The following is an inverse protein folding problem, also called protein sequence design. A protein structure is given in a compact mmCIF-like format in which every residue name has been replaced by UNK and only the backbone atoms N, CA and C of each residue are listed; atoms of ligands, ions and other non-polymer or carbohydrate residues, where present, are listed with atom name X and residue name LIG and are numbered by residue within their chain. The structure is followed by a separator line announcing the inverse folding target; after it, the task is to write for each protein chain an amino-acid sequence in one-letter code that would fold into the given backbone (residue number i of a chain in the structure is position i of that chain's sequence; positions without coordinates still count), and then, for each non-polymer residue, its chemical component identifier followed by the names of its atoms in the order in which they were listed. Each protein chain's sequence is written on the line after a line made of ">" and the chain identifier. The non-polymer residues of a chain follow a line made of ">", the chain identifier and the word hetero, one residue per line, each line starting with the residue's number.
data_IF_806094816861
#
_entry.id   IF_806094816861
#
_cell.length_a   1.000
_cell.length_b   1.000
_cell.length_c   1.000
_cell.angle_alpha   90.00
_cell.angle_beta   90.00
_cell.angle_gamma   90.00
#
_symmetry.space_group_name_H-M   'P 1'
#
loop_
_entity.id
_entity.type
_entity.pdbx_description
1 polymer ?
#
# COMPACT_ATOMS: atom_id res chain seq x y z
N UNK A 1 -0.09 -13.82 0.89
CA UNK A 1 -1.09 -14.68 0.33
C UNK A 1 -0.82 -14.31 -0.75
N UNK A 2 -1.46 -13.34 -1.89
CA UNK A 2 -1.12 -13.44 -3.19
C UNK A 2 0.35 -13.41 -3.49
N UNK A 3 1.05 -12.77 -3.12
CA UNK A 3 2.78 -12.81 -3.59
C UNK A 3 3.35 -14.05 -3.22
N UNK A 4 2.89 -15.05 -2.42
CA UNK A 4 3.31 -15.68 -1.91
C UNK A 4 2.71 -16.94 -3.07
N UNK A 5 1.52 -16.92 -3.30
CA UNK A 5 1.19 -17.79 -4.50
C UNK A 5 1.66 -17.43 -6.21
N UNK A 6 1.54 -16.01 -6.09
CA UNK A 6 1.85 -15.27 -7.31
C UNK A 6 3.90 -16.00 -7.62
N UNK A 7 4.45 -16.06 -6.78
CA UNK A 7 6.00 -16.72 -6.51
C UNK A 7 6.01 -18.23 -6.64
N UNK A 8 5.38 -18.59 -5.95
CA UNK A 8 4.76 -20.82 -6.63
C UNK A 8 4.96 -20.86 -7.48
N UNK A 9 3.54 -20.00 -8.23
CA UNK A 9 3.17 -20.69 -9.20
C UNK A 9 4.29 -20.07 -10.86
N UNK A 10 4.96 -18.92 -10.47
CA UNK A 10 6.13 -18.55 -11.44
C UNK A 10 7.45 -19.37 -11.57
N UNK A 11 7.80 -19.49 -9.85
CA UNK A 11 9.61 -20.07 -9.91
C UNK A 11 9.62 -21.72 -9.52
N UNK A 12 8.50 -22.02 -8.87
CA UNK A 12 8.00 -23.66 -8.82
C UNK A 12 7.37 -24.20 -10.41
N UNK A 13 6.06 -23.56 -10.65
CA UNK A 13 5.43 -24.22 -11.68
C UNK A 13 6.07 -23.53 -12.80
N UNK A 14 6.58 -22.51 -13.35
CA UNK A 14 7.48 -22.01 -14.79
C UNK A 14 6.45 -21.11 -15.52
N UNK A 15 5.03 -20.39 -14.29
CA UNK A 15 4.65 -19.74 -15.15
C UNK A 15 4.69 -18.44 -15.17
N UNK A 16 3.89 -17.47 -16.54
CA UNK A 16 3.97 -16.41 -16.63
C UNK A 16 3.64 -15.41 -15.03
N UNK A 17 4.39 -14.11 -14.70
CA UNK A 17 3.86 -13.48 -13.51
C UNK A 17 3.12 -12.55 -13.79
N UNK A 18 1.59 -13.15 -13.81
CA UNK A 18 0.75 -12.69 -14.09
C UNK A 18 -0.29 -12.86 -13.16
N UNK A 19 -1.29 -12.76 -12.53
CA UNK A 19 -2.51 -12.48 -11.54
C UNK A 19 -3.33 -14.02 -12.38
N UNK A 20 -3.63 -14.09 -13.59
CA UNK A 20 -4.93 -15.39 -13.78
C UNK A 20 -4.02 -16.73 -13.46
N UNK A 21 -2.94 -17.06 -13.65
CA UNK A 21 -2.14 -18.28 -12.69
C UNK A 21 -2.01 -18.21 -11.47
N UNK A 22 -1.99 -17.83 -11.19
CA UNK A 22 -2.73 -17.56 -9.66
C UNK A 22 -4.06 -19.03 -9.68
N UNK A 23 -5.29 -18.88 -10.18
CA UNK A 23 -6.09 -19.35 -10.24
C UNK A 23 -6.28 -20.69 -10.98
N UNK A 24 -5.03 -20.55 -11.79
CA UNK A 24 -4.93 -21.81 -12.45
C UNK A 24 -5.09 -23.48 -12.01
N UNK A 25 -4.98 -23.31 -10.57
CA UNK A 25 -5.49 -24.96 -10.16
C UNK A 25 -7.10 -25.11 -9.93
N UNK A 26 -7.80 -23.70 -9.68
CA UNK A 26 -9.08 -24.08 -9.77
C UNK A 26 -9.82 -23.85 -10.95
N UNK A 27 -9.22 -23.19 -11.77
CA UNK A 27 -10.01 -22.70 -13.07
C UNK A 27 -9.55 -23.62 -14.56
N UNK A 28 -8.28 -24.49 -14.25
CA UNK A 28 -7.41 -25.27 -15.25
C UNK A 28 -6.84 -24.43 -16.32
N UNK A 29 -5.75 -24.98 -16.71
CA UNK A 29 -5.24 -24.10 -17.95
C UNK A 29 -5.55 -23.74 -18.95
N UNK A 30 -6.96 -24.33 -19.82
CA UNK A 30 -7.42 -23.91 -20.86
C UNK A 30 -8.36 -22.69 -20.68
N UNK A 31 -8.76 -22.63 -19.63
CA UNK A 31 -9.92 -21.32 -19.13
C UNK A 31 -8.64 -20.25 -18.61
N UNK A 32 -7.29 -20.25 -18.18
CA UNK A 32 -6.78 -19.36 -18.09
C UNK A 32 -5.93 -18.84 -19.17
N UNK A 33 -5.60 -19.82 -20.48
CA UNK A 33 -4.88 -19.07 -21.36
C UNK A 33 -6.04 -18.37 -22.54
N UNK A 34 -6.81 -19.24 -22.08
CA UNK A 34 -8.55 -17.96 -23.02
C UNK A 34 -9.01 -16.61 -22.90
N UNK A 35 -10.05 -16.58 -22.90
CA UNK A 35 -10.85 -15.40 -22.66
C UNK A 35 -10.95 -14.87 -21.40
N UNK A 36 -11.27 -15.65 -20.21
CA UNK A 36 -11.71 -16.18 -18.92
C UNK A 36 -10.34 -15.03 -18.33
N UNK A 37 -8.98 -15.84 -18.75
CA UNK A 37 -7.44 -15.39 -18.12
C UNK A 37 -7.40 -14.02 -18.60
N UNK A 38 -7.53 -13.49 -19.38
CA UNK A 38 -7.41 -12.43 -20.31
C UNK A 38 -8.40 -11.30 -19.56
N UNK A 39 -9.55 -11.41 -18.94
CA UNK A 39 -10.31 -10.77 -18.45
C UNK A 39 -10.05 -10.58 -16.86
N UNK A 40 -9.42 -11.84 -16.28
CA UNK A 40 -8.55 -12.09 -14.84
C UNK A 40 -7.69 -10.85 -14.76
N UNK A 41 -6.60 -10.48 -15.61
CA UNK A 41 -5.60 -9.54 -16.28
C UNK A 41 -5.95 -8.41 -16.16
N UNK A 42 -7.42 -8.02 -16.97
CA UNK A 42 -8.32 -6.56 -16.80
C UNK A 42 -8.66 -6.07 -15.09
N UNK A 43 -9.28 -7.06 -15.18
CA UNK A 43 -9.41 -6.89 -13.57
C UNK A 43 -8.72 -6.29 -12.54
N UNK A 44 -7.63 -7.36 -12.50
CA UNK A 44 -6.46 -6.90 -11.44
C UNK A 44 -5.53 -5.50 -12.46
N UNK A 45 -5.19 -4.83 -13.37
CA UNK A 45 -4.68 -3.89 -13.85
C UNK A 45 -5.60 -2.59 -13.52
N UNK A 46 -7.30 -2.78 -13.29
CA UNK A 46 -7.68 -1.85 -12.99
C UNK A 46 -7.74 -1.84 -11.60
N UNK A 47 -7.99 -2.78 -10.89
CA UNK A 47 -8.16 -2.49 -9.74
C UNK A 47 -6.57 -2.15 -9.00
N UNK A 48 -5.40 -2.20 -9.86
CA UNK A 48 -4.34 -2.25 -9.48
C UNK A 48 -4.51 -0.36 -9.77
N UNK A 49 -4.82 0.34 -10.65
CA UNK A 49 -5.14 1.44 -11.15
C UNK A 49 -5.88 2.24 -10.18
N UNK A 50 -6.91 2.04 -9.52
CA UNK A 50 -7.66 2.30 -8.52
C UNK A 50 -6.81 2.75 -7.34
N UNK A 51 -6.08 1.12 -6.93
CA UNK A 51 -5.16 1.23 -5.70
C UNK A 51 -4.61 2.02 -5.18
N UNK A 52 -3.72 2.55 -6.32
CA UNK A 52 -2.30 2.91 -6.52
C UNK A 52 -2.82 5.13 -6.67
N UNK A 53 -3.88 4.70 -7.27
CA UNK A 53 -4.37 6.43 -7.43
C UNK A 53 -5.00 6.59 -6.03
N UNK A 54 -5.77 6.34 -5.57
CA UNK A 54 -6.38 6.16 -3.84
C UNK A 54 -5.15 6.34 -2.84
N UNK A 55 -3.93 5.73 -3.08
CA UNK A 55 -2.82 5.81 -2.53
C UNK A 55 -2.11 7.19 -2.60
N UNK A 56 -1.94 7.47 -3.93
CA UNK A 56 -1.08 8.90 -4.30
C UNK A 56 -2.20 9.96 -4.16
N UNK A 57 -3.44 10.17 -4.02
CA UNK A 57 -4.31 11.06 -3.78
C UNK A 57 -4.45 10.72 -2.00
N UNK A 58 -4.33 10.33 -1.11
CA UNK A 58 -3.96 10.34 0.34
C UNK A 58 -2.72 11.07 0.57
N UNK A 59 -1.62 10.67 -0.08
CA UNK A 59 -0.55 11.06 0.00
C UNK A 59 -0.37 12.77 -0.08
N UNK A 60 -1.11 12.60 -1.47
CA UNK A 60 -1.43 14.80 -1.64
C UNK A 60 -2.00 15.28 -0.74
N UNK A 61 -3.58 14.43 -0.42
CA UNK A 61 -4.10 15.34 0.86
C UNK A 61 -3.20 15.57 2.17
N UNK A 62 -2.56 14.36 2.34
CA UNK A 62 -1.50 15.09 3.66
C UNK A 62 -0.43 15.88 3.51
N UNK A 63 0.04 15.79 2.83
CA UNK A 63 1.53 16.98 2.27
C UNK A 63 0.27 18.54 1.91
N UNK A 64 -0.66 18.34 1.34
CA UNK A 64 -1.58 19.67 1.41
C UNK A 64 -1.91 19.91 2.75
N UNK A 65 -2.52 19.50 3.27
CA UNK A 65 -3.13 19.64 4.90
C UNK A 65 -1.33 20.18 5.68
N UNK A 66 -0.76 19.66 5.78
CA UNK A 66 0.77 19.60 6.37
C UNK A 66 0.74 21.81 5.63
N UNK A 67 1.13 21.53 4.73
CA UNK A 67 1.38 22.99 4.22
C UNK A 67 0.37 24.04 4.42
N UNK A 68 -1.17 23.37 4.59
CA UNK A 68 -1.91 24.34 4.89
C UNK A 68 -1.76 24.80 6.28
N UNK A 69 -1.49 23.78 7.05
CA UNK A 69 -1.42 24.21 8.74
C UNK A 69 -0.14 24.53 9.15
N UNK A 70 0.49 24.76 8.09
CA UNK A 70 1.91 25.53 7.86
C UNK A 70 1.67 26.77 8.21
N UNK A 71 0.47 27.15 7.66
CA UNK A 71 0.21 28.30 6.56
C UNK A 71 1.14 29.20 5.06
N UNK A 72 1.58 28.10 4.77
CA UNK A 72 2.70 28.06 3.48
C UNK A 72 1.84 28.25 2.69
N UNK A 73 0.98 27.56 2.18
CA UNK A 73 -0.25 27.73 0.89
C UNK A 73 -1.67 26.86 1.59
N UNK A 74 -2.40 27.96 0.42
CA UNK A 74 -3.72 27.65 0.46
C UNK A 74 -3.99 26.12 -0.18
N UNK A 75 -5.04 25.34 0.23
CA UNK A 75 -5.23 24.02 -0.63
C UNK A 75 -6.44 24.08 -1.48
N UNK A 76 -5.93 24.47 -2.83
CA UNK A 76 -6.45 24.99 -4.12
C UNK A 76 -6.55 23.64 -5.12
N UNK A 77 -7.62 23.47 -5.50
CA UNK A 77 -7.71 22.24 -6.77
C UNK A 77 -6.51 22.44 -7.87
N UNK A 78 -5.68 23.53 -8.01
CA UNK A 78 -4.51 23.93 -8.78
C UNK A 78 -3.33 23.48 -7.89
N UNK A 79 -3.30 23.36 -6.58
CA UNK A 79 -2.50 22.97 -6.07
C UNK A 79 -2.36 21.43 -5.94
N UNK A 80 -3.64 20.67 -5.87
CA UNK A 80 -3.22 19.53 -5.55
C UNK A 80 -3.40 18.94 -7.28
N UNK A 81 -3.25 19.46 -7.87
CA UNK A 81 -3.05 18.87 -9.54
C UNK A 81 -1.80 19.07 -10.05
N UNK A 82 -0.93 20.14 -9.23
CA UNK A 82 0.74 20.37 -9.43
C UNK A 82 1.26 19.39 -8.75
N UNK A 83 0.70 18.99 -7.34
CA UNK A 83 1.51 18.17 -6.52
C UNK A 83 1.35 16.88 -6.87
N UNK A 84 0.29 16.26 -7.46
CA UNK A 84 -0.07 14.96 -7.86
C UNK A 84 1.20 15.22 -9.39
N UNK A 85 1.13 16.00 -10.17
CA UNK A 85 2.35 15.98 -11.34
C UNK A 85 3.48 16.36 -11.09
N UNK A 86 4.30 16.50 -9.56
CA UNK A 86 5.50 16.76 -9.44
C UNK A 86 5.49 15.33 -8.60
N UNK A 87 4.92 14.83 -8.08
CA UNK A 87 4.65 13.32 -7.40
C UNK A 87 4.93 12.61 -8.30
N UNK A 88 4.33 12.51 -9.63
CA UNK A 88 4.01 11.61 -10.76
C UNK A 88 5.61 11.59 -11.79
N UNK A 89 5.90 12.97 -11.65
CA UNK A 89 7.13 12.88 -12.45
C UNK A 89 8.12 12.50 -12.03
N UNK A 90 8.64 13.05 -10.50
CA UNK A 90 9.77 12.29 -9.73
C UNK A 90 9.62 10.89 -9.91
N UNK A 91 8.56 10.18 -9.49
CA UNK A 91 8.15 9.14 -9.53
C UNK A 91 8.49 8.29 -11.22
N UNK A 92 7.88 8.95 -12.17
CA UNK A 92 8.76 8.21 -13.62
C UNK A 92 10.04 8.72 -13.66
N UNK A 93 10.81 10.03 -13.27
CA UNK A 93 11.92 9.98 -13.74
C UNK A 93 12.49 8.82 -13.00
N UNK A 94 12.04 7.91 -11.39
CA UNK A 94 13.16 6.93 -10.54
C UNK A 94 12.74 6.21 -11.68
N UNK A 95 12.35 6.08 -12.17
CA UNK A 95 11.40 4.53 -13.08
C UNK A 95 12.33 4.86 -14.38
N UNK A 96 12.46 5.20 -14.89
CA UNK A 96 13.28 5.99 -16.23
C UNK A 96 14.90 5.60 -16.45
N UNK A 97 15.45 6.08 -14.81
CA UNK A 97 16.78 6.12 -14.84
C UNK A 97 17.26 4.56 -14.18
N UNK A 98 16.48 3.85 -14.24
CA UNK A 98 16.76 2.62 -13.72
C UNK A 98 16.15 1.96 -12.27
N UNK A 99 15.22 0.88 -12.79
CA UNK A 99 14.35 0.23 -11.55
C UNK A 99 15.11 -0.10 -10.33
N UNK A 100 16.21 -0.48 -10.56
CA UNK A 100 17.30 -1.09 -9.16
C UNK A 100 18.02 0.01 -8.61
N UNK A 101 18.38 0.78 -9.20
CA UNK A 101 19.20 2.44 -8.87
C UNK A 101 18.28 3.36 -8.02
N UNK A 102 17.22 3.65 -9.09
CA UNK A 102 16.77 4.60 -8.62
C UNK A 102 15.22 4.56 -7.83
N UNK A 103 14.93 3.10 -7.74
CA UNK A 103 14.10 2.76 -6.44
C UNK A 103 14.77 2.20 -5.06
N UNK A 104 15.63 2.45 -5.37
CA UNK A 104 16.23 1.78 -4.11
C UNK A 104 17.24 3.33 -3.22
N UNK A 105 17.39 4.04 -4.31
CA UNK A 105 17.91 5.42 -4.08
C UNK A 105 16.64 6.62 -3.08
N UNK A 106 15.71 5.99 -3.86
CA UNK A 106 14.42 6.96 -2.92
C UNK A 106 14.37 5.96 -2.16
N UNK A 107 14.19 5.14 -1.94
CA UNK A 107 13.59 4.14 -0.28
C UNK A 107 14.77 4.17 0.54
N UNK A 108 15.83 4.29 -0.04
CA UNK A 108 16.80 4.60 1.29
C UNK A 108 16.85 6.30 1.84
N UNK A 109 16.59 6.83 1.10
CA UNK A 109 15.86 8.26 1.71
C UNK A 109 15.20 8.36 2.45
N UNK A 110 14.08 7.64 1.89
CA UNK A 110 12.71 7.75 2.58
C UNK A 110 12.77 7.00 4.04
N UNK A 111 13.52 6.04 4.08
CA UNK A 111 14.47 5.27 5.50
C UNK A 111 15.09 6.09 6.47
N UNK A 112 15.93 6.99 5.47
CA UNK A 112 16.67 7.42 6.71
C UNK A 112 15.92 8.90 7.07
N UNK A 113 15.04 9.34 6.27
CA UNK A 113 14.01 10.72 6.88
C UNK A 113 13.57 10.04 7.68
N UNK A 114 12.56 8.70 7.59
CA UNK A 114 11.43 8.22 8.58
C UNK A 114 12.77 7.99 9.79
N UNK A 115 13.74 7.69 10.24
CA UNK A 115 14.39 7.31 10.98
C UNK A 115 15.03 8.57 11.78
N UNK A 116 15.10 9.02 10.96
CA UNK A 116 15.61 11.00 11.53
C UNK A 116 14.75 11.66 12.03
N UNK A 117 13.57 11.59 11.29
CA UNK A 117 12.41 12.15 12.13
C UNK A 117 12.19 11.36 13.53
N UNK A 118 12.09 10.33 13.52
CA UNK A 118 11.76 9.64 14.46
C UNK A 118 12.94 9.93 15.84
N UNK A 119 14.55 9.94 15.56
CA UNK A 119 15.10 10.42 16.20
C UNK A 119 15.32 11.47 17.10
N UNK A 120 14.72 12.57 15.80
CA UNK A 120 14.67 14.24 16.09
C UNK A 120 13.28 14.20 17.25
N UNK A 121 12.43 13.76 16.72
CA UNK A 121 11.31 13.77 17.60
C UNK A 121 11.45 12.93 19.28
N UNK A 122 12.18 11.92 19.20
CA UNK A 122 12.61 11.72 20.55
C UNK A 122 13.44 12.44 21.52
N UNK A 123 14.29 12.75 21.01
CA UNK A 123 15.36 13.61 21.40
C UNK A 123 14.64 14.92 21.95
N UNK A 124 13.89 15.47 20.78
CA UNK A 124 13.36 17.26 21.62
C UNK A 124 12.40 16.87 21.76
N UNK A 125 11.38 16.00 21.87
CA UNK A 125 9.89 16.04 22.32
C UNK A 125 10.28 15.22 24.00
N UNK A 126 9.25 15.21 24.70
CA UNK A 126 8.85 14.66 26.07
C UNK A 126 9.21 13.63 26.05
N UNK A 127 10.18 13.00 25.71
CA UNK A 127 10.94 11.62 25.73
C UNK A 127 10.46 10.59 26.61
N UNK A 128 10.19 10.83 28.06
CA UNK A 128 9.60 9.80 28.80
C UNK A 128 8.09 9.61 28.77
N UNK A 129 7.57 10.77 28.40
CA UNK A 129 6.16 10.99 27.62
C UNK A 129 5.98 9.66 26.99
N UNK A 130 6.48 9.92 25.74
CA UNK A 130 6.66 9.26 24.55
C UNK A 130 6.53 8.16 24.57
N UNK A 131 7.49 7.48 25.77
CA UNK A 131 7.84 6.15 25.92
C UNK A 131 6.79 5.30 27.10
N UNK A 132 6.40 6.50 27.86
CA UNK A 132 5.02 5.36 28.58
C UNK A 132 3.92 5.62 27.80
N UNK A 133 3.43 6.57 26.74
CA UNK A 133 2.52 6.60 26.15
C UNK A 133 2.53 5.38 25.05
N UNK A 134 3.97 5.34 24.47
CA UNK A 134 3.68 3.63 24.09
C UNK A 134 3.70 2.75 24.52
N UNK A 135 3.87 2.77 25.13
CA UNK A 135 3.62 1.47 26.24
C UNK A 135 2.09 1.20 26.39
N UNK A 136 1.86 2.61 27.45
CA UNK A 136 0.18 2.34 27.40
C UNK A 136 -0.81 2.14 26.08
N UNK A 137 -0.29 2.74 25.27
CA UNK A 137 -1.44 2.47 23.81
C UNK A 137 -1.16 0.92 23.51
N UNK A 138 0.34 0.49 23.78
CA UNK A 138 0.56 -0.96 22.73
C UNK A 138 -0.64 -1.91 23.60
N UNK A 139 -0.59 -1.86 25.16
CA UNK A 139 -1.69 -2.32 25.92
C UNK A 139 -3.28 -1.85 25.79
N UNK A 140 -3.11 -0.67 25.95
CA UNK A 140 -5.02 -0.07 25.07
C UNK A 140 -5.33 -0.83 23.34
N UNK A 141 -4.23 -0.91 22.67
CA UNK A 141 -4.66 -1.48 21.44
C UNK A 141 -4.99 -3.18 21.39
N UNK A 142 -4.23 -3.76 22.38
CA UNK A 142 -4.33 -5.02 22.62
C UNK A 142 -5.91 -5.84 23.03
N UNK A 143 -6.50 -4.71 24.37
CA UNK A 143 -7.08 -4.89 24.69
C UNK A 143 -8.11 -4.67 23.92
N UNK A 144 -8.69 -3.58 23.13
CA UNK A 144 -9.42 -3.02 22.16
C UNK A 144 -9.83 -3.89 20.75
N UNK A 145 -8.30 -4.51 20.60
CA UNK A 145 -8.33 -5.37 19.65
C UNK A 145 -9.61 -6.56 19.12
N UNK A 146 -10.19 -7.37 20.23
CA UNK A 146 -11.40 -8.23 19.67
C UNK A 146 -12.57 -7.16 19.50
N UNK A 147 -13.20 -5.95 20.30
CA UNK A 147 -13.67 -5.15 19.74
C UNK A 147 -13.88 -4.59 18.38
N UNK A 148 -12.68 -4.21 17.97
CA UNK A 148 -12.44 -3.32 17.31
C UNK A 148 -12.40 -4.69 15.67
N UNK A 149 -12.08 -5.18 15.78
CA UNK A 149 -12.11 -6.75 14.75
C UNK A 149 -13.56 -7.46 14.51
N UNK A 150 -14.34 -7.05 15.38
CA UNK A 150 -15.53 -7.58 15.52
C UNK A 150 -16.15 -6.56 15.26
N UNK A 151 -16.21 -5.44 15.23
CA UNK A 151 -17.31 -4.37 15.50
C UNK A 151 -17.48 -3.79 13.60
N UNK A 152 -19.31 -4.58 13.94
CA UNK A 152 -19.82 -4.49 12.53
C UNK A 152 -20.84 -3.16 12.64
N UNK A 153 -20.91 -2.88 13.93
CA UNK A 153 -21.91 -1.79 14.23
C UNK A 153 -23.48 -1.82 13.77
N UNK A 154 -24.31 -2.77 14.56
CA UNK A 154 -25.66 -2.84 13.78
C UNK A 154 -26.52 -1.80 14.23
N UNK A 155 -26.50 -1.53 15.35
CA UNK A 155 -27.16 -1.31 16.06
C UNK A 155 -27.16 0.58 16.12
N UNK A 156 -25.59 0.77 15.38
CA UNK A 156 -25.41 2.24 15.76
C UNK A 156 -24.92 2.69 14.17
N UNK A 157 -25.98 3.88 13.37
CA UNK A 157 -25.56 4.23 12.34
C UNK A 157 -24.57 5.57 12.08
N UNK A 158 -23.29 4.84 12.02
CA UNK A 158 -21.95 5.94 12.68
C UNK A 158 -20.88 5.69 11.61
N UNK A 159 -21.54 5.07 9.97
CA UNK A 159 -20.30 5.28 9.10
C UNK A 159 -18.91 4.47 9.04
N UNK A 160 -18.59 4.00 10.90
CA UNK A 160 -17.67 3.05 10.69
C UNK A 160 -17.28 2.24 10.08
N UNK A 161 -18.06 1.00 9.80
CA UNK A 161 -18.19 0.14 9.24
C UNK A 161 -17.64 0.53 7.23
N UNK A 162 -18.41 1.47 7.32
CA UNK A 162 -18.11 2.09 5.74
C UNK A 162 -16.77 2.85 5.37
N UNK A 163 -16.58 3.25 6.56
CA UNK A 163 -15.04 3.77 6.20
C UNK A 163 -13.95 3.43 6.70
N UNK A 164 -13.99 2.46 7.31
CA UNK A 164 -13.10 1.47 7.88
C UNK A 164 -12.76 0.14 7.12
N UNK A 165 -13.98 -0.37 7.70
CA UNK A 165 -13.74 -2.52 7.28
C UNK A 165 -13.83 -2.26 5.48
N UNK A 166 -15.38 -1.35 4.57
CA UNK A 166 -15.59 -1.24 3.40
C UNK A 166 -14.67 -1.31 3.09
N UNK A 167 -14.41 0.33 3.18
CA UNK A 167 -13.00 1.10 2.10
C UNK A 167 -11.44 0.62 2.28
N UNK A 168 -11.13 0.26 3.49
CA UNK A 168 -9.61 -0.64 3.89
C UNK A 168 -9.51 -2.04 3.24
N UNK A 169 -10.96 -2.91 3.12
CA UNK A 169 -10.64 -4.20 2.19
C UNK A 169 -11.23 -3.91 0.88
N UNK A 170 -11.66 -2.98 0.30
CA UNK A 170 -11.60 -2.14 -1.07
C UNK A 170 -10.50 -2.02 -1.68
N UNK A 171 -9.95 -1.05 -1.03
CA UNK A 171 -8.17 -0.73 -1.30
C UNK A 171 -7.90 -1.49 -1.33
N UNK A 172 -7.25 -2.56 -0.28
CA UNK A 172 -6.29 -3.41 0.22
C UNK A 172 -6.46 -4.93 -1.11
N UNK A 173 -7.35 -5.07 -1.38
CA UNK A 173 -8.32 -6.08 -2.36
C UNK A 173 -7.85 -5.53 -3.50
N UNK A 174 -8.06 -4.39 -4.01
CA UNK A 174 -7.68 -3.80 -5.69
C UNK A 174 -6.19 -3.31 -5.87
N UNK A 175 -5.30 -3.84 -4.86
CA UNK A 175 -4.05 -3.31 -4.74
C UNK A 175 -3.41 -4.55 -4.31
N UNK A 176 -3.62 -5.54 -4.04
CA UNK A 176 -3.19 -6.75 -3.51
C UNK A 176 -2.47 -7.15 -5.12
N UNK A 177 -2.83 -7.10 -6.24
CA UNK A 177 -2.42 -7.73 -7.12
C UNK A 177 -1.12 -7.29 -7.36
N UNK A 178 -0.83 -5.98 -7.16
CA UNK A 178 0.23 -5.14 -7.93
C UNK A 178 1.47 -5.47 -6.72
N UNK A 179 1.15 -5.32 -5.51
CA UNK A 179 1.86 -5.67 -4.20
C UNK A 179 2.50 -7.12 -4.19
N UNK A 180 1.30 -8.10 -4.43
CA UNK A 180 1.89 -9.45 -4.79
C UNK A 180 2.97 -9.91 -5.69
N UNK A 181 2.74 -9.27 -6.70
CA UNK A 181 3.55 -9.10 -8.13
C UNK A 181 4.86 -8.50 -7.68
N UNK A 182 4.95 -7.66 -7.16
CA UNK A 182 6.07 -6.71 -6.41
C UNK A 182 7.03 -7.60 -5.47
N UNK A 183 6.27 -8.21 -4.23
CA UNK A 183 6.48 -9.17 -2.99
C UNK A 183 7.29 -10.56 -4.26
N UNK A 184 6.36 -10.93 -4.96
CA UNK A 184 6.92 -12.26 -6.21
C UNK A 184 8.22 -12.19 -6.82
N UNK A 185 8.37 -11.02 -6.93
CA UNK A 185 9.83 -10.22 -7.74
C UNK A 185 10.85 -10.11 -6.98
N UNK A 186 10.57 -9.64 -5.92
CA UNK A 186 12.24 -9.55 -4.85
C UNK A 186 12.39 -10.34 -3.95
N UNK A 187 11.16 -11.39 -4.44
CA UNK A 187 11.57 -13.03 -3.30
C UNK A 187 12.19 -13.67 -3.94
N UNK A 188 12.57 -13.70 -5.32
CA UNK A 188 13.51 -14.85 -6.03
C UNK A 188 14.59 -15.41 -5.43
N UNK A 189 14.46 -16.56 -5.15
CA UNK A 189 15.84 -17.11 -4.73
C UNK A 189 15.91 -17.36 -3.37
N UNK A 190 14.37 -16.88 -2.58
CA UNK A 190 14.82 -16.56 -1.10
C UNK A 190 13.44 -17.75 -0.56
N UNK A 191 13.84 -18.38 0.61
CA UNK A 191 12.98 -19.41 1.06
C UNK A 191 11.94 -18.67 1.77
N UNK A 192 10.83 -19.17 2.17
CA UNK A 192 9.86 -18.92 2.96
C UNK A 192 10.31 -19.37 4.46
N UNK A 193 10.95 -18.47 5.21
CA UNK A 193 11.13 -18.67 6.70
C UNK A 193 10.55 -17.84 7.32
#
# INVERSE_FOLDING_TARGET
>A
VVGLGMAYMTYRKGRPLTVRWLLEPLLGRKRIEGGIGHAIDAVAIIGTLFGVATSLGFGVQQISAGLEYLGWVETTNWFVVLLIALITGIATFSVVTGVSKGLKWLSNINMAMAGALAVFVLILGPTLFLMQSWVQNLGGYVQALPELALRTSPFADDGWAAGWTIFYWGWWMSWAPFVGMFIARISRGRTIR
#
